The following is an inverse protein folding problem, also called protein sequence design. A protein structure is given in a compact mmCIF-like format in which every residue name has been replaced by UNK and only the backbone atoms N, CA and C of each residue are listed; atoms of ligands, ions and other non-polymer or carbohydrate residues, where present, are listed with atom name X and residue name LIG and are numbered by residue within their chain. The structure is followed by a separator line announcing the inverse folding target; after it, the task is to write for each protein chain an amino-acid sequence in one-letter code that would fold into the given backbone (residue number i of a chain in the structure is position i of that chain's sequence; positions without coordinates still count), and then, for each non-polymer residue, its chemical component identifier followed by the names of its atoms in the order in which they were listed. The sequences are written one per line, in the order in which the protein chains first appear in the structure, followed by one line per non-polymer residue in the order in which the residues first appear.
data_IF_954094237199
#
_entry.id   IF_954094237199
#
_cell.length_a   1.000
_cell.length_b   1.000
_cell.length_c   1.000
_cell.angle_alpha   90.00
_cell.angle_beta   90.00
_cell.angle_gamma   90.00
#
_symmetry.space_group_name_H-M   'P 1'
#
loop_
_entity.id
_entity.type
_entity.pdbx_description
1 polymer ?
#
# COMPACT_ATOMS: atom_id res chain seq x y z
N UNK A 1 -21.97 -12.46 -24.97
CA UNK A 1 -21.32 -11.90 -23.50
C UNK A 1 -20.83 -13.08 -22.92
N UNK A 2 -19.11 -12.83 -22.21
CA UNK A 2 -19.05 -13.56 -21.64
C UNK A 2 -19.54 -13.28 -20.17
N UNK A 3 -19.49 -13.78 -19.03
CA UNK A 3 -19.93 -13.27 -17.65
C UNK A 3 -18.06 -13.44 -17.06
N UNK A 4 -18.65 -11.56 -16.78
CA UNK A 4 -17.43 -10.94 -16.36
C UNK A 4 -17.19 -12.05 -14.44
N UNK A 5 -16.48 -12.99 -14.39
CA UNK A 5 -15.55 -13.76 -12.98
C UNK A 5 -15.32 -12.86 -12.63
N UNK A 6 -15.38 -12.37 -11.34
CA UNK A 6 -14.60 -11.81 -10.17
C UNK A 6 -13.70 -12.41 -10.06
N UNK A 7 -12.27 -11.85 -10.57
CA UNK A 7 -10.96 -12.34 -10.12
C UNK A 7 -10.46 -12.96 -9.06
N UNK A 8 -9.84 -14.37 -9.28
CA UNK A 8 -10.12 -15.64 -8.01
C UNK A 8 -9.26 -14.86 -7.09
N UNK A 9 -9.25 -15.61 -5.97
CA UNK A 9 -8.54 -15.56 -4.39
C UNK A 9 -6.93 -15.35 -4.89
N UNK A 10 -6.67 -16.31 -5.78
CA UNK A 10 -5.38 -16.15 -6.16
C UNK A 10 -4.82 -15.05 -6.68
N UNK A 11 -5.93 -14.77 -7.38
CA UNK A 11 -5.25 -13.37 -8.14
C UNK A 11 -5.26 -11.95 -7.46
N UNK A 12 -5.97 -12.07 -6.52
CA UNK A 12 -5.92 -10.67 -5.46
C UNK A 12 -4.45 -10.41 -5.21
N UNK A 13 -4.20 -11.55 -4.57
CA UNK A 13 -2.86 -11.89 -3.17
C UNK A 13 -1.07 -12.08 -4.42
N UNK A 14 -1.97 -12.33 -5.98
CA UNK A 14 -0.39 -12.64 -6.69
C UNK A 14 -0.23 -11.23 -7.40
N UNK A 15 -1.48 -10.09 -7.23
CA UNK A 15 -1.84 -8.94 -8.19
C UNK A 15 -0.86 -8.11 -6.90
N UNK A 16 -0.59 -8.59 -5.69
CA UNK A 16 0.05 -7.75 -4.80
C UNK A 16 1.80 -8.09 -4.65
N UNK A 17 2.04 -9.07 -5.39
CA UNK A 17 3.31 -9.56 -5.51
C UNK A 17 4.22 -8.91 -6.39
N UNK A 18 5.24 -7.83 -6.20
CA UNK A 18 6.26 -7.17 -7.21
C UNK A 18 7.51 -7.54 -6.49
N UNK A 19 8.13 -7.89 -7.68
CA UNK A 19 10.04 -8.81 -7.31
C UNK A 19 11.24 -7.27 -7.50
N UNK A 20 11.50 -6.41 -6.66
CA UNK A 20 12.57 -5.78 -7.06
C UNK A 20 11.91 -4.16 -6.60
N UNK A 21 12.92 -3.19 -6.69
CA UNK A 21 12.47 -1.57 -6.27
C UNK A 21 11.22 -1.13 -7.05
N UNK A 22 10.55 -0.45 -6.05
CA UNK A 22 9.58 0.60 -6.24
C UNK A 22 9.67 1.00 -7.55
N UNK A 23 8.98 0.51 -8.66
CA UNK A 23 8.69 1.45 -10.22
C UNK A 23 7.82 2.28 -9.69
N UNK A 24 8.07 3.57 -10.34
CA UNK A 24 6.97 4.58 -10.13
C UNK A 24 6.27 4.95 -11.84
N UNK A 25 5.77 4.45 -12.19
CA UNK A 25 4.93 4.54 -13.56
C UNK A 25 3.68 4.07 -13.22
N UNK A 26 2.72 5.30 -14.08
CA UNK A 26 1.51 5.23 -14.01
C UNK A 26 0.75 4.17 -14.18
N UNK A 27 1.71 3.21 -15.07
CA UNK A 27 1.07 1.63 -14.45
C UNK A 27 0.57 1.03 -13.21
N UNK A 28 2.02 1.57 -12.58
CA UNK A 28 2.10 0.94 -11.17
C UNK A 28 0.88 1.63 -10.27
N UNK A 29 1.05 3.45 -10.14
CA UNK A 29 0.26 4.39 -9.77
C UNK A 29 -1.35 3.50 -9.69
N UNK A 30 -2.00 2.99 -10.75
CA UNK A 30 -3.31 2.65 -11.22
C UNK A 30 -3.47 1.15 -10.80
N UNK A 31 -2.01 0.33 -10.59
CA UNK A 31 -2.42 -1.01 -10.04
C UNK A 31 -1.53 -1.11 -8.85
N UNK A 32 -1.33 -0.28 -8.04
CA UNK A 32 -0.48 -0.37 -7.02
C UNK A 32 -0.45 -2.00 -5.80
N UNK A 33 0.99 -1.83 -5.89
CA UNK A 33 1.37 -3.15 -5.47
C UNK A 33 2.10 -2.92 -4.20
N UNK A 34 2.16 -3.57 -2.77
CA UNK A 34 2.89 -3.44 -1.92
C UNK A 34 4.06 -4.71 -1.86
N UNK A 35 4.93 -4.43 -1.81
CA UNK A 35 6.11 -5.43 -2.03
C UNK A 35 5.80 -6.45 -0.69
N UNK A 36 5.96 -7.53 -0.82
CA UNK A 36 6.31 -8.80 0.48
C UNK A 36 7.94 -8.48 1.32
N UNK A 37 7.51 -8.12 2.42
CA UNK A 37 8.47 -8.00 3.56
C UNK A 37 9.28 -9.60 3.44
N UNK A 38 10.77 -8.91 3.61
CA UNK A 38 11.75 -9.98 4.18
C UNK A 38 11.88 -10.40 5.60
N UNK A 39 10.85 -10.12 6.34
CA UNK A 39 10.70 -10.74 7.67
C UNK A 39 10.46 -12.20 7.25
N UNK A 40 10.31 -12.66 8.08
CA UNK A 40 9.55 -14.34 8.74
C UNK A 40 8.80 -14.33 9.36
N UNK A 41 6.88 -14.59 9.86
CA UNK A 41 6.03 -14.38 10.49
C UNK A 41 7.17 -15.80 11.53
N UNK A 42 7.79 -16.47 10.92
CA UNK A 42 8.02 -17.50 12.22
C UNK A 42 9.06 -17.21 13.51
N UNK A 43 9.95 -15.90 12.70
CA UNK A 43 11.04 -15.34 13.36
C UNK A 43 10.39 -14.92 14.95
N UNK A 44 8.65 -14.62 14.38
CA UNK A 44 8.28 -13.46 15.54
C UNK A 44 8.41 -14.11 17.14
N UNK A 45 9.22 -13.42 18.11
CA UNK A 45 9.10 -13.56 19.39
C UNK A 45 7.87 -13.48 20.18
N UNK A 46 6.56 -13.78 20.15
CA UNK A 46 5.51 -13.84 20.97
C UNK A 46 5.77 -13.40 22.13
N UNK A 47 6.26 -14.02 22.71
CA UNK A 47 6.50 -14.10 24.42
C UNK A 47 6.85 -12.20 24.76
N UNK A 48 7.95 -11.46 23.75
CA UNK A 48 8.13 -10.28 24.08
C UNK A 48 6.41 -9.27 23.27
N UNK A 49 6.20 -9.73 22.27
CA UNK A 49 4.95 -9.24 22.00
C UNK A 49 3.78 -8.47 22.58
N UNK A 50 3.39 -7.32 22.09
CA UNK A 50 1.70 -7.17 23.25
C UNK A 50 1.14 -6.72 21.71
N UNK A 51 -0.42 -6.85 22.08
CA UNK A 51 -1.33 -6.93 21.44
C UNK A 51 -1.23 -4.75 21.57
N UNK A 52 -1.65 -3.89 20.72
CA UNK A 52 -1.64 -2.10 20.84
C UNK A 52 -2.90 -1.80 20.78
N UNK A 53 -3.65 -2.67 19.91
CA UNK A 53 -5.10 -2.22 19.50
C UNK A 53 -5.66 -3.15 18.62
N UNK A 54 -7.04 -3.11 18.55
CA UNK A 54 -8.06 -3.70 17.88
C UNK A 54 -9.00 -2.93 17.05
N UNK A 55 -9.53 -3.29 15.65
CA UNK A 55 -11.02 -2.73 15.30
C UNK A 55 -11.03 -3.31 13.73
N UNK A 56 -12.13 -2.66 13.67
CA UNK A 56 -13.14 -2.65 12.28
C UNK A 56 -12.38 -4.06 11.12
N UNK A 57 -11.12 -3.51 11.24
CA UNK A 57 -10.21 -4.60 10.07
C UNK A 57 -8.97 -5.46 10.28
N UNK A 58 -9.16 -5.81 11.92
CA UNK A 58 -7.88 -6.26 12.29
C UNK A 58 -7.51 -6.06 13.73
N UNK A 59 -6.34 -6.52 14.23
CA UNK A 59 -5.84 -6.28 15.28
C UNK A 59 -4.29 -5.81 14.80
N UNK A 60 -3.82 -4.68 15.50
CA UNK A 60 -2.29 -4.54 15.46
C UNK A 60 -1.43 -4.92 16.78
N UNK A 61 -0.18 -5.26 16.37
CA UNK A 61 0.71 -5.56 17.67
C UNK A 61 1.99 -4.72 17.35
N UNK A 62 2.59 -4.69 18.72
CA UNK A 62 4.00 -4.92 19.08
C UNK A 62 4.40 -5.89 18.79
N UNK A 63 5.52 -6.40 17.81
CA UNK A 63 5.90 -7.23 17.69
C UNK A 63 7.68 -7.26 17.14
N UNK A 64 8.68 -8.07 17.73
CA UNK A 64 10.00 -8.27 17.73
C UNK A 64 10.23 -9.33 16.70
N UNK A 65 11.32 -8.97 15.91
CA UNK A 65 11.97 -10.61 15.44
C UNK A 65 12.77 -10.92 15.34
N UNK A 66 13.23 -11.98 16.76
CA UNK A 66 14.28 -12.50 17.20
C UNK A 66 14.62 -11.48 18.65
N UNK A 67 15.65 -10.64 18.19
CA UNK A 67 15.88 -9.69 18.67
C UNK A 67 16.19 -7.58 18.23
N UNK A 68 15.13 -8.09 17.19
CA UNK A 68 14.79 -7.09 16.09
C UNK A 68 14.00 -6.54 15.84
N UNK A 69 13.46 -5.28 16.44
CA UNK A 69 12.65 -4.80 16.89
C UNK A 69 12.30 -3.46 18.31
N UNK A 70 11.11 -2.80 17.82
CA UNK A 70 9.41 -3.41 17.88
C UNK A 70 9.38 -2.67 16.23
N UNK A 71 8.95 -3.62 15.75
CA UNK A 71 7.56 -2.95 15.43
C UNK A 71 6.31 -3.33 15.17
N UNK A 72 5.19 -2.14 13.96
CA UNK A 72 3.82 -2.50 14.17
C UNK A 72 3.72 -3.76 13.12
N UNK A 73 3.08 -4.36 13.92
CA UNK A 73 2.28 -5.49 12.48
C UNK A 73 0.61 -5.57 12.80
N UNK A 74 -0.12 -5.00 11.62
CA UNK A 74 -1.38 -5.14 11.09
C UNK A 74 -1.64 -6.54 11.04
N UNK A 75 -2.61 -7.16 11.76
CA UNK A 75 -2.84 -8.63 11.28
C UNK A 75 -4.59 -8.70 10.76
N UNK A 76 -4.97 -8.90 9.92
CA UNK A 76 -6.11 -8.83 9.35
C UNK A 76 -7.38 -9.70 9.62
N UNK A 77 -8.51 -9.45 9.85
CA UNK A 77 -9.60 -10.65 10.01
C UNK A 77 -9.48 -11.48 9.03
N UNK A 78 -9.68 -10.89 7.57
CA UNK A 78 -9.94 -12.07 6.66
C UNK A 78 -8.59 -11.84 5.84
N UNK A 79 -7.59 -13.21 5.33
CA UNK A 79 -7.04 -13.12 4.52
C UNK A 79 -7.19 -13.22 2.79
N UNK A 80 -8.89 -13.29 3.09
CA UNK A 80 -9.27 -13.17 1.73
C UNK A 80 -10.01 -12.53 1.16
N UNK A 81 -10.55 -12.17 -0.08
CA UNK A 81 -11.62 -11.09 -0.18
C UNK A 81 -12.43 -11.98 -0.15
N UNK A 82 -14.06 -11.91 0.24
CA UNK A 82 -15.41 -12.47 0.16
C UNK A 82 -15.64 -12.28 -1.28
N UNK A 83 -16.09 -13.34 -2.04
CA UNK A 83 -16.93 -13.00 -3.31
C UNK A 83 -17.92 -11.82 -3.66
N UNK A 84 -18.57 -11.75 -1.94
CA UNK A 84 -19.40 -10.75 -1.90
C UNK A 84 -19.24 -9.31 -1.22
N UNK A 85 -17.99 -9.06 -0.86
CA UNK A 85 -18.00 -7.89 -0.29
C UNK A 85 -16.61 -6.96 -1.55
N UNK A 86 -17.79 -5.78 -1.78
CA UNK A 86 -16.67 -5.26 -2.29
C UNK A 86 -15.49 -4.28 -1.29
N UNK A 87 -15.31 -4.59 -0.62
CA UNK A 87 -14.15 -3.85 0.52
C UNK A 87 -13.53 -5.20 1.45
N UNK A 88 -11.98 -5.18 0.74
CA UNK A 88 -11.14 -6.04 1.27
C UNK A 88 -9.73 -5.09 1.76
N UNK A 89 -9.91 -4.95 2.94
CA UNK A 89 -9.12 -3.84 3.81
C UNK A 89 -7.93 -4.51 3.95
N UNK A 90 -7.30 -5.56 3.85
CA UNK A 90 -5.64 -5.62 3.08
C UNK A 90 -5.05 -5.31 2.05
N UNK A 91 -5.98 -5.41 0.91
CA UNK A 91 -5.78 -4.64 -0.39
C UNK A 91 -5.63 -3.11 -0.12
N UNK A 92 -6.96 -2.82 0.50
CA UNK A 92 -7.06 -1.14 0.51
C UNK A 92 -5.90 -0.52 1.01
N UNK A 93 -5.28 -1.03 2.20
CA UNK A 93 -3.84 -0.98 3.08
C UNK A 93 -3.16 -1.01 2.30
N UNK A 94 -2.70 -1.98 1.92
CA UNK A 94 -1.18 -2.55 0.86
C UNK A 94 -0.95 -1.48 -0.46
N UNK A 95 -2.49 -1.09 -0.97
CA UNK A 95 -2.27 -0.18 -2.14
C UNK A 95 -2.03 1.16 -1.78
N UNK A 96 -2.41 1.93 -0.54
CA UNK A 96 -2.13 3.02 -0.14
C UNK A 96 -0.92 3.07 0.06
N UNK A 97 -0.62 2.46 0.88
CA UNK A 97 1.13 1.83 1.26
C UNK A 97 1.77 1.70 0.10
N UNK A 98 1.42 1.04 -1.22
CA UNK A 98 2.41 0.92 -2.28
C UNK A 98 2.43 2.35 -2.63
N UNK A 99 1.14 3.24 -2.76
CA UNK A 99 1.21 4.38 -3.45
C UNK A 99 2.20 5.66 -2.68
N UNK A 100 1.75 5.48 -1.44
CA UNK A 100 2.90 6.21 -0.40
C UNK A 100 4.52 6.23 -0.31
N UNK A 101 5.20 5.19 -0.49
CA UNK A 101 6.02 4.43 -1.04
C UNK A 101 6.72 5.07 -2.42
N UNK A 102 5.94 5.07 -3.28
CA UNK A 102 6.16 5.04 -4.61
C UNK A 102 6.24 7.05 -4.85
N UNK A 103 5.05 8.10 -3.98
CA UNK A 103 5.64 9.26 -3.94
C UNK A 103 6.46 9.56 -3.04
N UNK A 104 6.97 9.10 -2.14
CA UNK A 104 8.02 9.22 -1.34
C UNK A 104 9.38 9.43 -2.11
N UNK A 105 9.15 8.05 -2.94
CA UNK A 105 10.63 7.72 -3.52
C UNK A 105 10.86 8.95 -4.58
N UNK A 106 9.76 9.65 -5.46
CA UNK A 106 9.69 10.11 -6.40
C UNK A 106 9.68 12.20 -5.79
N UNK A 107 9.65 11.84 -4.61
CA UNK A 107 9.60 13.36 -4.31
C UNK A 107 11.41 13.74 -3.51
N UNK A 108 12.03 12.39 -3.59
CA UNK A 108 13.25 12.08 -3.15
C UNK A 108 14.08 12.29 -4.69
N UNK A 109 13.72 11.74 -5.51
CA UNK A 109 14.67 11.62 -6.89
C UNK A 109 14.43 13.34 -7.83
N UNK A 110 13.04 13.92 -8.00
CA UNK A 110 12.85 14.97 -8.93
C UNK A 110 12.80 16.40 -8.04
N UNK A 111 12.83 17.53 -9.04
CA UNK A 111 12.38 18.89 -9.33
C UNK A 111 11.43 18.78 -8.17
N UNK A 112 10.81 19.88 -8.42
CA UNK A 112 9.13 20.26 -7.36
C UNK A 112 7.93 19.52 -8.04
N UNK A 113 7.54 18.63 -7.40
CA UNK A 113 6.44 18.04 -8.15
C UNK A 113 4.97 18.63 -8.13
N UNK A 114 4.59 19.39 -9.16
CA UNK A 114 3.34 20.40 -9.09
C UNK A 114 1.94 19.65 -9.42
N UNK A 115 1.23 19.60 -8.37
CA UNK A 115 -0.29 19.54 -8.50
C UNK A 115 -1.37 20.59 -8.32
N UNK A 116 -2.78 19.84 -8.97
CA UNK A 116 -3.68 20.92 -8.50
C UNK A 116 -3.42 21.37 -7.00
N UNK A 117 -3.56 22.52 -6.77
CA UNK A 117 -3.72 23.72 -5.47
C UNK A 117 -5.08 22.78 -4.82
N UNK A 118 -6.43 22.90 -5.67
CA UNK A 118 -8.05 22.81 -5.70
C UNK A 118 -8.13 21.82 -6.06
N UNK A 119 -7.77 20.22 -5.98
CA UNK A 119 -8.69 19.19 -6.90
C UNK A 119 -10.08 18.95 -6.79
N UNK A 120 -11.12 19.66 -7.72
CA UNK A 120 -12.37 19.32 -7.19
C UNK A 120 -12.91 18.24 -7.48
N UNK A 121 -12.51 17.23 -8.54
CA UNK A 121 -13.20 16.12 -9.14
C UNK A 121 -12.41 15.17 -9.22
N UNK A 122 -13.04 13.45 -9.36
CA UNK A 122 -12.08 12.47 -9.58
C UNK A 122 -10.48 12.25 -10.31
N UNK A 123 -11.13 13.33 -11.75
CA UNK A 123 -10.21 13.40 -12.56
C UNK A 123 -9.31 14.32 -12.14
N UNK A 124 -9.46 15.05 -11.07
CA UNK A 124 -8.11 16.55 -10.63
C UNK A 124 -7.33 15.52 -9.22
N UNK A 125 -8.07 14.55 -9.19
CA UNK A 125 -7.62 13.29 -8.00
C UNK A 125 -6.27 12.40 -8.83
N UNK A 126 -6.99 12.03 -9.92
CA UNK A 126 -6.26 10.65 -10.74
C UNK A 126 -4.84 12.05 -11.12
N UNK A 127 -4.93 13.27 -11.56
CA UNK A 127 -4.55 13.59 -11.99
C UNK A 127 -2.88 13.88 -11.05
N UNK A 128 -3.45 14.32 -10.13
CA UNK A 128 -2.61 14.74 -9.06
C UNK A 128 -1.95 13.19 -8.51
N UNK A 129 -2.53 12.29 -8.22
CA UNK A 129 -1.80 11.11 -8.44
C UNK A 129 -0.94 10.87 -9.26
N UNK A 130 -0.93 11.02 -10.63
CA UNK A 130 -0.33 10.45 -11.66
C UNK A 130 1.28 11.69 -11.70
N UNK A 131 1.10 13.15 -11.27
CA UNK A 131 2.04 13.89 -11.56
C UNK A 131 3.38 13.13 -10.59
N UNK A 132 2.75 12.21 -9.85
CA UNK A 132 4.31 11.58 -9.26
C UNK A 132 4.92 10.35 -10.12
N UNK A 133 4.26 9.93 -11.20
CA UNK A 133 4.31 8.99 -12.21
C UNK A 133 5.92 9.25 -13.42
N UNK A 134 6.84 8.50 -13.42
CA UNK A 134 8.10 8.90 -13.98
C UNK A 134 7.71 9.50 -15.57
N UNK A 135 6.38 9.16 -15.96
CA UNK A 135 6.56 9.92 -17.41
C UNK A 135 5.40 11.03 -17.25
N UNK A 136 5.30 11.63 -16.12
CA UNK A 136 5.02 12.96 -15.67
C UNK A 136 5.84 13.83 -15.45
N UNK A 137 7.48 13.72 -15.40
CA UNK A 137 8.25 14.12 -14.81
C UNK A 137 8.97 15.31 -15.71
N UNK A 138 8.95 14.28 -17.38
CA UNK A 138 9.30 15.56 -18.72
C UNK A 138 8.04 16.03 -19.03
N UNK A 139 6.91 16.01 -18.77
CA UNK A 139 5.38 16.67 -19.61
C UNK A 139 5.37 18.03 -18.98
N UNK A 140 5.26 19.13 -20.16
CA UNK A 140 5.20 20.35 -19.37
C UNK A 140 3.31 20.07 -19.03
N UNK A 141 3.59 20.80 -17.84
CA UNK A 141 1.88 21.10 -17.44
C UNK A 141 0.99 21.52 -18.40
N UNK A 142 -0.33 20.63 -17.94
CA UNK A 142 -1.47 21.27 -19.17
C UNK A 142 -1.62 22.91 -19.68
N UNK A 143 -1.81 22.87 -20.17
CA UNK A 143 -2.12 24.45 -20.52
C UNK A 143 -3.65 25.12 -20.29
N UNK A 144 -4.00 24.56 -18.88
CA UNK A 144 -5.31 25.26 -18.68
C UNK A 144 -5.10 26.05 -17.44
N UNK A 145 -5.43 27.11 -17.36
CA UNK A 145 -5.61 28.20 -16.44
C UNK A 145 -5.89 27.67 -14.71
N UNK A 146 -5.30 26.71 -14.51
CA UNK A 146 -5.56 26.00 -12.90
C UNK A 146 -4.34 26.14 -12.61
N UNK A 147 -5.19 26.73 -10.75
CA UNK A 147 -3.53 26.90 -10.20
C UNK A 147 -2.86 25.68 -9.39
N UNK A 148 -1.17 25.96 -10.16
CA UNK A 148 -0.90 24.74 -9.40
C UNK A 148 0.26 24.98 -8.33
N UNK A 149 0.37 24.32 -7.82
CA UNK A 149 1.67 24.51 -6.55
C UNK A 149 2.35 23.09 -6.36
N UNK A 150 3.89 23.62 -5.75
CA UNK A 150 4.49 22.47 -5.68
C UNK A 150 4.20 21.47 -3.97
N UNK A 151 4.29 20.48 -4.08
CA UNK A 151 3.87 19.52 -2.63
C UNK A 151 5.53 19.95 -1.99
N UNK A 152 5.53 20.30 -0.84
CA UNK A 152 6.35 21.17 0.11
C UNK A 152 7.66 20.11 0.52
N UNK A 153 6.84 19.23 1.12
CA UNK A 153 7.97 18.22 1.80
C UNK A 153 7.04 16.79 2.12
N UNK A 154 7.49 15.50 1.67
CA UNK A 154 6.96 14.27 2.21
C UNK A 154 6.80 13.77 3.66
N UNK A 155 5.71 13.73 4.01
CA UNK A 155 5.26 13.78 5.76
C UNK A 155 5.99 12.89 6.53
N UNK A 156 6.59 12.98 7.57
CA UNK A 156 7.07 11.77 8.50
C UNK A 156 6.01 10.27 8.83
N UNK A 157 6.17 9.65 8.10
CA UNK A 157 5.41 8.43 7.86
C UNK A 157 6.00 7.18 8.63
N UNK A 158 5.94 6.19 9.36
CA UNK A 158 6.20 5.02 9.88
C UNK A 158 6.63 4.48 8.50
N UNK A 159 7.75 3.73 8.45
CA UNK A 159 8.39 2.55 7.34
C UNK A 159 7.57 1.53 7.41
N UNK A 160 7.25 1.49 6.18
CA UNK A 160 6.21 0.12 6.11
C UNK A 160 7.58 -1.22 5.03
N UNK A 161 7.37 -2.38 5.99
CA UNK A 161 8.73 -2.86 5.56
C UNK A 161 7.84 -4.22 4.73
N UNK A 162 6.55 -3.78 4.15
CA UNK A 162 6.03 -5.06 3.13
C UNK A 162 4.80 -5.60 4.20
N UNK A 163 4.50 -6.59 3.53
CA UNK A 163 3.39 -7.58 3.83
C UNK A 163 3.88 -9.38 4.03
N UNK A 164 3.86 -9.85 5.17
CA UNK A 164 4.02 -11.41 5.15
C UNK A 164 2.73 -12.32 5.29
N UNK A 165 2.52 -13.29 4.62
CA UNK A 165 1.80 -14.69 5.37
C UNK A 165 2.05 -14.74 6.69
N UNK A 166 1.01 -14.40 7.63
CA UNK A 166 1.14 -14.75 8.80
C UNK A 166 -0.06 -16.19 8.73
N UNK A 167 0.71 -17.31 9.76
CA UNK A 167 0.14 -18.64 10.08
C UNK A 167 0.26 -18.63 11.30
N UNK A 168 -0.62 -18.31 12.27
CA UNK A 168 -0.55 -18.83 13.36
C UNK A 168 -0.05 -19.99 14.10
N UNK A 169 1.07 -20.31 14.97
CA UNK A 169 1.62 -21.65 15.44
C UNK A 169 0.18 -22.16 16.09
N UNK A 170 -0.15 -23.18 15.56
CA UNK A 170 -1.32 -24.83 15.64
C UNK A 170 -2.38 -25.24 14.86
N UNK A 171 -2.27 -24.26 13.79
CA UNK A 171 -3.72 -24.48 12.55
C UNK A 171 -4.76 -24.89 12.85
N UNK A 172 -5.46 -24.18 13.54
CA UNK A 172 -6.90 -24.23 13.79
C UNK A 172 -7.61 -23.06 13.20
N UNK A 173 -8.14 -23.79 11.83
CA UNK A 173 -9.64 -22.97 11.81
C UNK A 173 -10.72 -21.98 13.28
N UNK A 174 -11.19 -20.85 12.94
CA UNK A 174 -11.69 -20.86 13.76
C UNK A 174 -12.73 -21.78 14.49
N UNK A 175 -13.09 -21.83 15.36
CA UNK A 175 -13.81 -22.34 16.52
C UNK A 175 -15.21 -22.44 15.86
#
# INVERSE_FOLDING_TARGET
MAPNLAPSTHDLIRNMINKGDASCTAADFRLPRLRRSRFDAADINWERSSLVGGGRDGYVWKVWFGEDGPYALKVFWDAESSECDSYFALQRECQNIAILQMIEMQMKRAAPILVYANPATKEDAIYNLLAFADEQLQKLPPVRDVEMTPIPAFPRIAKCYGWLPFRPPGGSKYT
#
